data_IF_192095029657
#
_entry.id   IF_192095029657
#
_cell.length_a   1.000
_cell.length_b   1.000
_cell.length_c   1.000
_cell.angle_alpha   90.00
_cell.angle_beta   90.00
_cell.angle_gamma   90.00
#
_symmetry.space_group_name_H-M   'P 1'
#
loop_
_entity.id
_entity.type
_entity.pdbx_description
1 polymer ?
#
# COMPACT_ATOMS: atom_id res chain seq x y z
N UNK A 1 -7.22 -18.45 27.88
CA UNK A 1 -7.25 -17.94 26.83
C UNK A 1 -7.84 -16.47 26.52
N UNK A 2 -8.80 -15.66 27.17
CA UNK A 2 -9.58 -14.77 26.59
C UNK A 2 -7.56 -13.47 26.76
N UNK A 3 -7.24 -13.61 27.47
CA UNK A 3 -6.10 -12.77 27.85
C UNK A 3 -5.19 -12.67 26.61
N UNK A 4 -4.58 -13.86 25.63
CA UNK A 4 -4.35 -14.04 24.67
C UNK A 4 -4.98 -13.71 23.42
N UNK A 5 -6.48 -13.81 23.00
CA UNK A 5 -7.32 -13.26 22.63
C UNK A 5 -7.42 -11.79 22.27
N UNK A 6 -7.14 -11.23 23.25
CA UNK A 6 -7.21 -9.31 23.92
C UNK A 6 -6.16 -9.18 23.23
N UNK A 7 -4.99 -10.11 23.36
CA UNK A 7 -3.25 -9.56 23.03
C UNK A 7 -3.16 -9.65 21.83
N UNK A 8 -3.70 -10.63 20.90
CA UNK A 8 -3.52 -10.89 19.21
C UNK A 8 -4.68 -9.90 18.87
N UNK A 9 -5.61 -10.03 19.41
CA UNK A 9 -6.42 -8.65 19.18
C UNK A 9 -6.11 -7.43 18.93
N UNK A 10 -5.84 -7.00 19.49
CA UNK A 10 -4.54 -5.13 19.69
C UNK A 10 -3.47 -5.30 18.97
N UNK A 11 -2.85 -6.59 18.49
CA UNK A 11 -1.58 -6.56 17.65
C UNK A 11 -2.54 -6.37 16.22
N UNK A 12 -3.56 -7.66 15.91
CA UNK A 12 -4.15 -6.89 15.03
C UNK A 12 -4.90 -5.57 14.59
N UNK A 13 -5.21 -5.06 15.38
CA UNK A 13 -5.72 -3.67 14.99
C UNK A 13 -4.39 -2.72 14.99
N UNK A 14 -3.36 -2.81 15.76
CA UNK A 14 -2.36 -2.00 15.33
C UNK A 14 -1.71 -2.31 14.07
N UNK A 15 -1.48 -3.34 13.39
CA UNK A 15 -0.96 -4.02 11.85
C UNK A 15 -1.85 -3.37 11.05
N UNK A 16 -3.36 -3.86 11.06
CA UNK A 16 -4.04 -2.71 9.89
C UNK A 16 -3.89 -1.22 10.40
N UNK A 17 -3.58 -0.56 11.37
CA UNK A 17 -3.82 1.11 11.05
C UNK A 17 -2.10 1.23 10.73
N UNK A 18 -1.27 0.08 10.69
CA UNK A 18 0.27 0.21 9.95
C UNK A 18 -0.18 0.24 8.39
N UNK A 19 -0.50 -0.77 8.53
CA UNK A 19 -1.00 -1.25 6.67
C UNK A 19 -2.09 -0.25 5.76
N UNK A 20 -2.90 0.67 6.87
CA UNK A 20 -3.46 1.79 6.31
C UNK A 20 -2.57 2.96 5.65
N UNK A 21 -2.07 3.26 7.08
CA UNK A 21 -0.73 4.35 6.81
C UNK A 21 -0.12 4.10 5.62
N UNK A 22 0.83 2.64 5.36
CA UNK A 22 1.37 1.98 3.97
C UNK A 22 0.59 2.93 2.57
N UNK A 23 -0.66 2.05 2.71
CA UNK A 23 -1.71 2.29 1.96
C UNK A 23 -1.70 3.73 1.22
N UNK A 24 -2.17 4.80 2.57
CA UNK A 24 -1.76 6.06 2.40
C UNK A 24 -0.99 6.56 1.92
N UNK A 25 0.34 6.35 1.85
CA UNK A 25 1.51 7.25 1.98
C UNK A 25 1.45 6.55 0.50
N UNK A 26 1.44 5.09 -0.18
CA UNK A 26 1.67 4.76 -1.35
C UNK A 26 0.46 5.35 -2.86
N UNK A 27 -0.29 5.81 -2.12
CA UNK A 27 -1.44 6.58 -3.12
C UNK A 27 -1.13 7.96 -3.22
N UNK A 28 -0.27 8.45 -2.15
CA UNK A 28 0.40 9.75 -1.91
C UNK A 28 1.56 9.89 -3.19
N UNK A 29 2.35 8.81 -3.23
CA UNK A 29 3.58 8.30 -3.91
C UNK A 29 2.92 8.24 -5.43
N UNK A 30 1.62 7.68 -5.70
CA UNK A 30 1.45 7.69 -6.94
C UNK A 30 0.81 8.56 -7.23
N UNK A 31 0.13 9.49 -6.94
CA UNK A 31 -0.34 11.02 -7.24
C UNK A 31 1.06 11.72 -6.98
N UNK A 32 1.64 11.57 -6.91
CA UNK A 32 3.31 12.84 -7.36
C UNK A 32 3.79 12.01 -8.38
N UNK A 33 3.61 10.54 -8.97
CA UNK A 33 4.13 9.83 -9.78
C UNK A 33 3.43 10.33 -11.07
N UNK A 34 2.20 10.32 -11.19
CA UNK A 34 1.33 10.76 -12.39
C UNK A 34 1.49 12.26 -12.59
N UNK A 35 1.91 13.34 -11.13
CA UNK A 35 1.99 15.19 -11.47
C UNK A 35 3.00 15.14 -12.26
N UNK A 36 4.33 14.15 -11.89
CA UNK A 36 5.69 14.19 -12.32
C UNK A 36 5.59 13.67 -14.18
N UNK A 37 4.56 12.25 -14.58
CA UNK A 37 5.18 12.13 -15.62
C UNK A 37 3.84 12.58 -16.94
N UNK A 38 3.03 13.55 -15.89
CA UNK A 38 2.05 14.94 -16.59
C UNK A 38 3.50 16.56 -16.81
N UNK A 39 4.12 16.68 -16.29
CA UNK A 39 5.10 17.58 -16.00
C UNK A 39 6.32 16.82 -17.27
N UNK A 40 6.85 15.67 -17.71
CA UNK A 40 7.17 15.13 -18.40
C UNK A 40 6.81 15.20 -20.29
N UNK A 41 5.32 14.62 -19.97
CA UNK A 41 4.73 14.74 -21.56
C UNK A 41 4.73 16.51 -21.66
N UNK A 42 4.70 17.61 -20.53
CA UNK A 42 4.92 19.08 -21.22
C UNK A 42 6.23 19.31 -21.38
N UNK A 43 7.00 19.22 -20.66
CA UNK A 43 8.44 19.48 -21.14
C UNK A 43 8.78 18.50 -22.96
N UNK A 44 8.69 17.62 -22.92
CA UNK A 44 8.52 16.97 -24.06
C UNK A 44 8.41 17.37 -25.33
N UNK A 45 6.50 17.85 -25.27
CA UNK A 45 6.25 18.71 -25.81
C UNK A 45 6.47 20.55 -26.40
N UNK A 46 6.92 20.79 -24.73
CA UNK A 46 7.74 21.70 -25.36
C UNK A 46 8.93 22.03 -26.48
N UNK A 47 9.68 20.72 -25.91
CA UNK A 47 10.87 20.52 -26.76
C UNK A 47 11.00 20.22 -28.27
N UNK A 48 9.77 19.49 -28.22
CA UNK A 48 9.19 19.68 -29.93
C UNK A 48 8.64 20.79 -30.61
N UNK A 49 8.21 21.44 -29.65
CA UNK A 49 7.72 22.46 -30.39
C UNK A 49 8.81 24.05 -30.57
N UNK A 50 9.56 23.93 -29.63
CA UNK A 50 10.94 24.69 -29.89
C UNK A 50 11.94 23.98 -31.09
N UNK A 51 11.61 22.81 -31.24
CA UNK A 51 12.31 22.30 -32.65
C UNK A 51 11.99 22.73 -33.84
N UNK A 52 10.30 22.60 -33.55
CA UNK A 52 9.43 22.99 -35.16
C UNK A 52 9.76 24.68 -35.42
N UNK A 53 9.35 25.59 -34.24
CA UNK A 53 9.38 26.67 -34.29
C UNK A 53 10.90 27.31 -35.39
N UNK A 54 12.23 26.34 -34.46
CA UNK A 54 13.37 26.38 -35.02
C UNK A 54 13.45 26.57 -36.70
N UNK A 55 13.01 25.42 -36.94
CA UNK A 55 12.63 25.17 -38.71
C UNK A 55 11.82 26.22 -39.75
N UNK A 56 11.16 26.55 -38.84
CA UNK A 56 10.12 27.63 -39.19
C UNK A 56 10.37 29.29 -39.74
N UNK A 57 11.85 29.49 -38.53
CA UNK A 57 12.14 30.92 -38.65
C UNK A 57 12.40 31.68 -40.16
N UNK A 58 11.84 32.40 -40.21
CA UNK A 58 12.03 32.93 -41.81
C UNK A 58 13.79 33.47 -41.74
N UNK A 59 14.48 34.01 -40.82
CA UNK A 59 15.68 34.49 -40.79
C UNK A 59 16.43 34.36 -39.15
N UNK A 60 17.29 33.53 -40.11
CA UNK A 60 17.96 33.04 -38.52
C UNK A 60 19.30 33.72 -38.55
N UNK A 61 19.59 34.36 -37.09
CA UNK A 61 20.64 35.36 -37.17
C UNK A 61 21.30 34.51 -35.59
N UNK A 62 22.65 34.72 -35.79
CA UNK A 62 23.64 33.70 -34.90
C UNK A 62 23.06 34.19 -33.26
N UNK A 63 22.47 34.98 -32.71
CA UNK A 63 22.12 35.08 -31.61
C UNK A 63 20.74 34.44 -31.40
N UNK A 64 19.68 33.99 -32.09
CA UNK A 64 18.26 33.24 -32.60
C UNK A 64 18.95 31.48 -32.61
N UNK A 65 20.30 31.18 -33.36
CA UNK A 65 20.81 30.20 -33.04
C UNK A 65 21.78 29.53 -31.66
N UNK A 66 22.61 30.78 -31.29
CA UNK A 66 22.76 29.86 -30.06
C UNK A 66 21.75 29.87 -28.56
N UNK A 67 19.88 31.22 -28.63
CA UNK A 67 19.14 30.69 -28.12
C UNK A 67 18.73 29.70 -28.14
N UNK A 68 18.23 29.20 -29.08
CA UNK A 68 17.78 27.84 -29.27
C UNK A 68 18.88 26.41 -28.78
N UNK A 69 20.13 27.09 -29.04
CA UNK A 69 20.51 25.44 -28.71
C UNK A 69 20.91 25.91 -27.17
N UNK A 70 21.51 27.08 -26.57
CA UNK A 70 20.67 26.75 -25.41
C UNK A 70 19.65 26.46 -24.73
N UNK A 71 18.40 26.84 -24.79
CA UNK A 71 16.98 26.19 -25.11
C UNK A 71 17.34 24.47 -24.61
N UNK A 72 17.22 24.10 -25.87
CA UNK A 72 17.56 22.54 -26.40
C UNK A 72 18.17 21.74 -25.09
N UNK A 73 19.59 22.64 -24.86
CA UNK A 73 20.48 21.80 -24.03
C UNK A 73 19.51 21.79 -22.64
N UNK A 74 19.31 23.28 -22.58
CA UNK A 74 18.18 22.95 -20.80
C UNK A 74 17.13 22.40 -20.86
N UNK A 75 16.02 21.83 -22.36
CA UNK A 75 15.40 20.85 -21.91
C UNK A 75 15.90 19.72 -21.84
N UNK A 76 17.06 19.63 -22.84
CA UNK A 76 17.51 18.01 -23.16
C UNK A 76 17.60 17.42 -21.45
N UNK A 77 18.84 18.53 -20.39
CA UNK A 77 19.05 18.13 -19.15
C UNK A 77 17.69 18.18 -18.32
N UNK A 78 16.61 18.69 -18.36
CA UNK A 78 15.42 18.99 -17.94
C UNK A 78 14.95 17.43 -17.74
N UNK A 79 14.28 17.09 -18.56
CA UNK A 79 13.81 15.37 -19.64
C UNK A 79 14.66 14.72 -18.79
N UNK A 80 16.42 14.48 -18.82
CA UNK A 80 16.59 13.39 -18.42
C UNK A 80 16.63 13.42 -16.61
N UNK A 81 16.64 14.49 -16.11
CA UNK A 81 16.94 14.36 -14.99
C UNK A 81 14.99 14.28 -14.43
N UNK A 82 13.88 14.67 -15.02
CA UNK A 82 12.62 14.13 -14.80
C UNK A 82 12.09 12.22 -15.14
N UNK A 83 12.63 12.12 -16.08
CA UNK A 83 13.07 10.55 -16.26
C UNK A 83 13.99 9.85 -15.12
N UNK A 84 14.83 10.28 -15.02
CA UNK A 84 15.13 9.70 -14.06
C UNK A 84 14.68 9.71 -12.54
N UNK A 85 14.14 11.56 -12.20
CA UNK A 85 13.45 11.09 -10.96
C UNK A 85 12.34 10.00 -10.91
N UNK A 86 11.45 9.98 -12.20
CA UNK A 86 10.42 9.15 -12.44
C UNK A 86 10.86 7.64 -12.38
N UNK A 87 11.92 7.35 -12.86
CA UNK A 87 12.31 5.74 -12.21
C UNK A 87 12.77 5.57 -11.58
N UNK A 88 13.25 6.59 -10.53
CA UNK A 88 13.29 6.31 -9.06
C UNK A 88 12.31 6.44 -7.97
N UNK A 89 11.19 6.95 -8.39
CA UNK A 89 9.85 7.43 -8.29
C UNK A 89 8.85 5.58 -7.99
N UNK A 90 9.14 5.35 -9.55
CA UNK A 90 8.36 3.81 -9.61
C UNK A 90 8.92 2.93 -8.56
N UNK A 91 10.43 2.91 -9.15
CA UNK A 91 11.15 1.83 -7.73
C UNK A 91 10.74 2.12 -6.65
N UNK A 92 10.58 2.99 -5.76
CA UNK A 92 9.81 3.45 -4.39
C UNK A 92 8.63 2.90 -4.29
N UNK A 93 7.91 3.41 -5.40
CA UNK A 93 6.62 3.09 -5.15
C UNK A 93 6.33 0.93 -4.81
N UNK A 94 7.10 0.40 -6.28
CA UNK A 94 7.37 -1.22 -6.37
C UNK A 94 7.65 -1.13 -4.83
N UNK A 95 8.95 -0.95 -4.47
CA UNK A 95 9.24 -1.17 -2.96
C UNK A 95 7.98 -0.91 -1.75
N UNK A 96 7.65 0.02 -1.67
CA UNK A 96 6.83 0.15 -0.62
C UNK A 96 5.27 -0.49 -0.89
N UNK A 97 5.26 -0.88 -2.00
CA UNK A 97 3.90 -1.81 -2.43
C UNK A 97 4.19 -3.13 -2.01
N UNK A 98 4.97 -3.75 -2.19
CA UNK A 98 5.73 -5.20 -1.66
C UNK A 98 6.26 -4.75 -0.30
N UNK A 99 6.24 -3.76 0.63
CA UNK A 99 5.70 -3.64 2.36
C UNK A 99 4.73 -4.00 2.45
N UNK A 100 3.63 -3.31 1.53
CA UNK A 100 2.05 -2.87 1.90
C UNK A 100 1.28 -4.33 1.76
N UNK A 101 1.91 -5.90 0.66
CA UNK A 101 1.41 -6.70 0.53
C UNK A 101 2.04 -7.68 1.62
N UNK A 102 3.66 -7.15 2.29
CA UNK A 102 3.56 -8.21 3.45
C UNK A 102 3.27 -8.05 4.39
N UNK A 103 2.83 -6.57 4.78
CA UNK A 103 1.87 -6.24 6.00
C UNK A 103 0.67 -6.64 5.99
N UNK A 104 -0.06 -6.88 4.92
CA UNK A 104 -1.22 -7.42 4.31
C UNK A 104 -1.17 -8.53 4.31
N UNK A 105 -0.42 -9.90 3.88
CA UNK A 105 -0.08 -10.86 4.36
C UNK A 105 -0.15 -11.58 5.88
N UNK A 106 0.35 -10.32 7.16
CA UNK A 106 0.54 -10.35 8.05
C UNK A 106 -0.73 -10.46 9.48
N UNK A 107 -1.53 -9.52 8.52
CA UNK A 107 -2.69 -8.99 8.87
C UNK A 107 -3.55 -10.31 8.71
N UNK A 108 -3.61 -11.10 7.52
CA UNK A 108 -4.39 -12.08 7.47
C UNK A 108 -4.35 -13.59 8.34
N UNK A 109 -2.97 -12.85 8.26
CA UNK A 109 -2.09 -14.49 9.33
C UNK A 109 -2.99 -14.47 10.81
N UNK A 110 -2.39 -13.01 11.34
CA UNK A 110 -3.34 -12.78 12.47
C UNK A 110 -5.13 -12.71 12.81
N UNK A 111 -5.56 -13.12 11.68
CA UNK A 111 -6.93 -12.71 11.67
C UNK A 111 -7.32 -13.69 11.71
N UNK A 112 -6.23 -15.09 10.98
CA UNK A 112 -6.75 -16.73 10.49
C UNK A 112 -6.12 -17.22 11.68
N UNK A 113 -5.53 -16.57 13.01
CA UNK A 113 -4.91 -17.22 14.04
C UNK A 113 -6.36 -16.85 15.30
N UNK A 114 -6.71 -15.58 15.11
CA UNK A 114 -8.10 -15.62 16.14
C UNK A 114 -9.38 -16.19 16.04
N UNK A 115 -9.45 -16.30 14.21
CA UNK A 115 -10.78 -17.55 14.05
C UNK A 115 -10.67 -18.47 14.94
N UNK A 116 -9.00 -19.23 14.71
CA UNK A 116 -9.12 -20.74 15.10
C UNK A 116 -9.09 -20.52 16.61
N UNK A 117 -8.54 -19.72 17.44
CA UNK A 117 -8.58 -19.32 18.84
C UNK A 117 -9.76 -18.83 19.41
N UNK A 118 -10.48 -18.05 18.59
CA UNK A 118 -12.32 -18.26 19.23
C UNK A 118 -13.15 -19.45 18.85
N UNK A 119 -12.96 -20.01 17.88
CA UNK A 119 -13.77 -21.51 17.88
C UNK A 119 -13.04 -22.22 18.91
N UNK A 120 -11.77 -22.40 19.20
CA UNK A 120 -10.87 -23.50 19.73
C UNK A 120 -12.07 -22.79 21.34
N UNK A 121 -12.07 -21.23 21.71
CA UNK A 121 -12.61 -20.73 23.20
C UNK A 121 -14.02 -21.77 22.77
N UNK A 122 -14.85 -21.26 22.15
CA UNK A 122 -16.31 -21.73 22.00
C UNK A 122 -16.59 -22.73 22.12
N UNK A 123 -15.36 -23.68 21.47
CA UNK A 123 -15.79 -25.42 21.61
C UNK A 123 -15.91 -25.83 22.99
N UNK A 124 -14.55 -25.18 24.15
CA UNK A 124 -14.56 -25.77 25.61
C UNK A 124 -15.25 -24.74 26.02
N UNK A 125 -16.11 -23.71 25.27
CA UNK A 125 -17.24 -23.02 26.75
C UNK A 125 -18.47 -24.17 26.58
N UNK A 126 -18.63 -24.46 24.69
CA UNK A 126 -19.99 -25.51 24.36
C UNK A 126 -19.45 -27.14 25.38
N UNK A 127 -18.29 -27.62 25.64
CA UNK A 127 -17.68 -28.61 26.39
C UNK A 127 -17.65 -29.22 27.65
N UNK A 128 -17.90 -28.10 28.41
CA UNK A 128 -18.33 -27.55 30.07
C UNK A 128 -19.60 -27.66 30.12
N UNK A 129 -20.49 -26.78 29.48
CA UNK A 129 -21.73 -26.52 29.44
C UNK A 129 -22.51 -28.02 29.02
N UNK A 130 -21.75 -28.56 28.03
CA UNK A 130 -22.49 -29.88 27.95
C UNK A 130 -22.28 -31.24 29.47
N UNK A 131 -21.16 -30.96 29.54
CA UNK A 131 -20.74 -31.68 31.15
C UNK A 131 -21.22 -31.67 32.11
N UNK A 132 -21.73 -30.03 32.31
CA UNK A 132 -22.65 -29.63 33.39
C UNK A 132 -23.82 -30.61 33.42
N UNK A 133 -24.43 -30.12 32.20
CA UNK A 133 -25.80 -31.05 32.00
C UNK A 133 -26.28 -32.61 32.14
N UNK A 134 -25.37 -32.67 31.34
CA UNK A 134 -24.84 -34.46 31.78
C UNK A 134 -24.91 -34.20 33.49
N UNK A 135 -23.96 -34.10 34.19
CA UNK A 135 -24.02 -34.13 35.83
C UNK A 135 -25.21 -33.91 36.53
N UNK A 136 -26.14 -32.94 35.66
CA UNK A 136 -27.20 -32.52 36.12
C UNK A 136 -28.26 -33.77 36.24
N UNK A 137 -28.25 -34.10 34.80
CA UNK A 137 -28.84 -35.47 34.92
C UNK A 137 -28.68 -36.38 35.71
N UNK A 138 -27.60 -36.54 35.37
CA UNK A 138 -26.90 -38.19 36.26
C UNK A 138 -27.56 -37.77 37.49
N UNK A 139 -26.54 -36.61 38.35
CA UNK A 139 -27.49 -36.51 40.12
C UNK A 139 -28.87 -36.57 39.93
N UNK A 140 -29.66 -36.34 38.98
CA UNK A 140 -31.11 -36.40 39.06
C UNK A 140 -31.86 -38.06 39.09
N UNK A 141 -31.05 -38.70 37.95
CA UNK A 141 -31.46 -39.99 38.28
C UNK A 141 -31.23 -40.64 38.79
N UNK A 142 -29.50 -40.87 39.67
CA UNK A 142 -29.10 -41.08 41.05
C UNK A 142 -30.58 -40.94 42.30
N UNK A 143 -30.70 -39.75 42.26
CA UNK A 143 -32.17 -39.63 42.78
C UNK A 143 -33.66 -40.16 43.40
N UNK A 144 -33.57 -40.91 41.87
CA UNK A 144 -34.79 -41.39 41.38
C UNK A 144 -34.91 -42.96 41.88
N UNK A 145 -33.78 -43.48 41.94
CA UNK A 145 -33.31 -44.63 42.35
C UNK A 145 -33.34 -45.46 43.72
N UNK A 146 -32.72 -43.99 44.59
CA UNK A 146 -33.35 -44.59 46.09
C UNK A 146 -34.28 -43.74 46.12
#
# INVERSE_FOLDING_TARGET
MEAKLKAVGKLQLMEEKQRDRVGQQLDQMRQQHVHLQTQLQQLSALKNHAGQSALMAPTLNSATLMNLNRVDQMLQKMLQHHEHEQAVMQARCTSVQKQLEHKHARVQGLEKVLERWRAKQNYEKAKKEQKLIEDIINSRLKRKIL
#
